data_IF_053479269482
#
_entry.id   IF_053479269482
#
_cell.length_a   1.000
_cell.length_b   1.000
_cell.length_c   1.000
_cell.angle_alpha   90.00
_cell.angle_beta   90.00
_cell.angle_gamma   90.00
#
_symmetry.space_group_name_H-M   'P 1'
#
loop_
_entity.id
_entity.type
_entity.pdbx_description
1 polymer ?
#
# COMPACT_ATOMS: atom_id res chain seq x y z
N UNK A 1 1.78 28.97 -9.81
CA UNK A 1 0.95 28.21 -8.78
C UNK A 1 0.93 26.96 -9.51
N UNK A 2 1.91 26.14 -9.28
CA UNK A 2 1.92 24.66 -9.72
C UNK A 2 2.60 23.36 -8.50
N UNK A 3 1.17 22.73 -8.19
CA UNK A 3 1.52 21.68 -7.42
C UNK A 3 -0.14 20.94 -6.87
N UNK A 4 -1.21 21.30 -7.97
CA UNK A 4 -2.25 20.29 -7.58
C UNK A 4 -2.71 18.81 -8.30
N UNK A 5 -1.37 18.30 -8.12
CA UNK A 5 -1.10 16.86 -8.61
C UNK A 5 -0.52 15.91 -7.58
N UNK A 6 0.16 16.06 -6.99
CA UNK A 6 1.11 15.42 -6.27
C UNK A 6 0.15 15.22 -4.60
N UNK A 7 -0.61 15.48 -4.07
CA UNK A 7 -1.79 15.38 -3.16
C UNK A 7 -2.57 14.58 -3.04
N UNK A 8 -2.99 14.07 -4.40
CA UNK A 8 -4.05 13.06 -4.85
C UNK A 8 -3.85 11.25 -4.52
N UNK A 9 -2.60 10.99 -4.40
CA UNK A 9 -2.07 9.43 -4.07
C UNK A 9 -1.67 9.49 -2.82
N UNK A 10 -1.02 10.49 -2.36
CA UNK A 10 -1.02 10.56 -1.24
C UNK A 10 -2.21 10.69 0.05
N UNK A 11 -3.19 11.77 -0.78
CA UNK A 11 -4.40 11.87 0.04
C UNK A 11 -5.60 10.37 -0.08
N UNK A 12 -5.20 9.54 -1.37
CA UNK A 12 -5.40 8.37 -1.31
C UNK A 12 -5.39 7.16 -0.10
N UNK A 13 -3.82 7.26 -0.28
CA UNK A 13 -3.53 6.07 0.53
C UNK A 13 -3.54 6.24 1.94
N UNK A 14 -3.37 7.72 2.59
CA UNK A 14 -3.76 8.29 3.68
C UNK A 14 -5.56 7.56 3.86
N UNK A 15 -6.29 7.65 3.53
CA UNK A 15 -7.68 7.37 3.35
C UNK A 15 -7.70 5.64 3.61
N UNK A 16 -6.98 4.73 2.46
CA UNK A 16 -6.96 3.60 2.70
C UNK A 16 -6.50 3.20 4.08
N UNK A 17 -5.23 3.53 4.83
CA UNK A 17 -4.88 3.60 5.82
C UNK A 17 -5.87 4.01 7.05
N UNK A 18 -7.14 4.59 7.06
CA UNK A 18 -7.74 5.39 7.99
C UNK A 18 -9.00 4.03 8.28
N UNK A 19 -9.14 3.89 6.45
CA UNK A 19 -10.33 2.80 6.83
C UNK A 19 -9.89 1.26 6.64
N UNK A 20 -8.43 1.12 6.95
CA UNK A 20 -7.81 -0.26 7.13
C UNK A 20 -7.62 -0.01 8.81
N UNK A 21 -7.59 1.40 9.50
CA UNK A 21 -7.52 0.73 11.29
C UNK A 21 -8.84 0.78 11.53
N UNK A 22 -9.79 1.86 10.81
CA UNK A 22 -11.06 1.40 11.56
C UNK A 22 -11.87 0.31 11.54
N UNK A 23 -11.67 -0.20 10.26
CA UNK A 23 -11.52 -1.84 9.97
C UNK A 23 -11.41 -2.96 11.17
N UNK A 24 -9.78 -2.69 11.43
CA UNK A 24 -9.31 -3.19 12.26
C UNK A 24 -9.76 -2.89 13.96
N UNK A 25 -10.64 -1.64 14.22
CA UNK A 25 -10.47 -0.98 15.65
C UNK A 25 -11.94 -1.10 16.03
N UNK A 26 -12.73 -1.23 14.75
CA UNK A 26 -14.19 -1.27 15.10
C UNK A 26 -14.76 -2.42 16.12
N UNK A 27 -15.73 -2.46 16.83
CA UNK A 27 -16.46 -3.44 17.67
C UNK A 27 -16.70 -4.42 16.32
N UNK A 28 -17.08 -6.17 16.47
CA UNK A 28 -17.59 -7.02 15.37
C UNK A 28 -19.16 -6.57 15.52
N UNK A 29 -19.96 -6.50 14.60
CA UNK A 29 -21.33 -6.48 14.59
C UNK A 29 -21.90 -7.80 14.89
N UNK A 30 -23.39 -7.98 15.66
CA UNK A 30 -23.87 -9.48 15.75
C UNK A 30 -23.59 -10.61 14.68
N UNK A 31 -23.61 -10.19 13.55
CA UNK A 31 -23.26 -11.28 12.58
C UNK A 31 -22.03 -11.59 11.92
N UNK A 32 -21.50 -10.71 12.26
CA UNK A 32 -19.49 -10.21 11.62
C UNK A 32 -18.95 -11.38 12.42
N UNK A 33 -18.27 -12.26 11.90
CA UNK A 33 -17.03 -12.90 12.54
C UNK A 33 -15.81 -11.99 12.61
N UNK A 34 -14.84 -12.50 12.88
CA UNK A 34 -13.48 -12.11 12.85
C UNK A 34 -13.17 -12.99 11.42
N UNK A 35 -13.15 -13.74 11.28
CA UNK A 35 -12.92 -14.37 9.95
C UNK A 35 -13.35 -13.37 8.86
N UNK A 36 -14.94 -12.98 8.77
CA UNK A 36 -15.09 -11.62 7.89
C UNK A 36 -14.65 -10.55 7.93
N UNK A 37 -13.84 -10.11 9.06
CA UNK A 37 -13.10 -8.82 9.22
C UNK A 37 -11.48 -8.82 8.52
N UNK A 38 -10.89 -10.41 8.60
CA UNK A 38 -9.96 -10.83 8.26
C UNK A 38 -10.08 -10.82 6.65
N UNK A 39 -10.76 -11.13 6.15
CA UNK A 39 -11.04 -10.97 4.61
C UNK A 39 -11.30 -9.57 4.74
N UNK A 40 -12.15 -8.43 4.65
CA UNK A 40 -11.73 -7.61 4.30
C UNK A 40 -10.59 -6.69 4.87
N UNK A 41 -9.71 -7.08 6.02
CA UNK A 41 -8.07 -6.37 6.17
C UNK A 41 -7.60 -6.80 5.38
N UNK A 42 -7.78 -8.46 4.62
CA UNK A 42 -6.72 -8.64 3.51
C UNK A 42 -6.84 -8.28 2.48
N UNK A 43 -8.07 -7.59 1.83
CA UNK A 43 -8.77 -6.90 0.67
C UNK A 43 -7.72 -5.33 1.27
N UNK A 44 -8.25 -4.75 1.86
CA UNK A 44 -7.67 -3.40 1.87
C UNK A 44 -6.33 -3.31 1.99
N UNK A 45 -5.56 -4.44 2.80
CA UNK A 45 -4.02 -4.09 2.85
C UNK A 45 -3.66 -4.68 1.41
N UNK A 46 -4.06 -5.28 0.47
CA UNK A 46 -3.78 -5.59 -0.47
C UNK A 46 -4.22 -4.49 -1.75
N UNK A 47 -4.99 -3.62 -1.79
CA UNK A 47 -5.16 -2.16 -2.12
C UNK A 47 -3.96 -1.24 -1.75
N UNK A 48 -3.69 -0.99 -0.50
CA UNK A 48 -2.76 -0.08 -0.04
C UNK A 48 -1.49 -0.67 -0.84
N UNK A 49 -0.95 -1.60 -0.67
CA UNK A 49 0.40 -2.35 -1.38
C UNK A 49 0.51 -1.87 -2.56
N UNK A 50 -1.17 -1.87 -3.74
CA UNK A 50 -1.06 -1.43 -5.09
C UNK A 50 -1.00 -0.14 -4.75
N UNK A 51 -1.56 0.79 -4.59
CA UNK A 51 -1.36 1.86 -4.41
C UNK A 51 0.09 2.38 -3.92
N UNK A 52 0.48 1.87 -2.75
CA UNK A 52 1.99 2.45 -2.97
C UNK A 52 2.60 2.06 -3.63
N UNK A 53 2.60 0.83 -4.10
CA UNK A 53 3.75 0.29 -5.51
C UNK A 53 3.38 1.34 -7.01
N UNK A 54 2.21 2.12 -7.47
CA UNK A 54 1.97 2.56 -7.97
C UNK A 54 2.99 3.62 -7.45
N UNK A 55 2.82 4.59 -6.53
CA UNK A 55 3.59 5.68 -6.10
C UNK A 55 4.98 5.46 -6.13
N UNK A 56 5.71 4.11 -6.16
CA UNK A 56 6.78 3.95 -5.99
C UNK A 56 7.19 3.47 -8.18
N UNK A 57 6.24 3.37 -8.49
CA UNK A 57 6.70 3.34 -9.71
C UNK A 57 6.72 4.54 -10.71
N UNK A 58 5.66 5.19 -9.81
CA UNK A 58 5.45 7.09 -10.79
C UNK A 58 6.42 7.86 -10.54
N UNK A 59 7.52 7.43 -9.18
CA UNK A 59 8.52 8.10 -8.82
C UNK A 59 10.22 7.17 -9.02
N UNK A 60 9.80 6.39 -9.30
CA UNK A 60 10.79 5.54 -9.85
C UNK A 60 11.07 5.89 -11.08
N UNK A 61 9.90 6.52 -12.28
CA UNK A 61 10.46 6.82 -13.97
C UNK A 61 11.23 7.67 -13.58
N UNK A 62 11.82 8.81 -12.36
CA UNK A 62 12.86 9.68 -12.31
C UNK A 62 14.12 9.46 -11.80
N UNK A 63 13.82 7.68 -11.67
CA UNK A 63 15.56 7.20 -11.57
C UNK A 63 15.10 6.14 -13.02
N UNK A 64 16.71 6.37 -13.20
CA UNK A 64 16.95 5.83 -14.40
C UNK A 64 16.59 3.90 -14.62
N UNK A 65 16.33 3.45 -15.75
CA UNK A 65 16.01 2.03 -15.43
C UNK A 65 16.67 0.66 -15.20
N UNK A 66 18.03 1.29 -15.28
CA UNK A 66 19.34 0.94 -14.76
C UNK A 66 19.15 0.68 -13.21
N UNK A 67 18.76 1.63 -12.33
CA UNK A 67 19.09 1.95 -11.14
C UNK A 67 18.08 0.77 -10.45
N UNK A 68 16.61 0.71 -10.92
CA UNK A 68 15.13 0.33 -10.51
C UNK A 68 15.57 -1.15 -10.72
N UNK A 69 16.06 -1.95 -11.71
CA UNK A 69 16.30 -3.35 -11.52
C UNK A 69 17.49 -3.73 -10.55
N UNK A 70 18.41 -3.26 -10.61
CA UNK A 70 19.44 -3.31 -9.36
C UNK A 70 18.85 -3.05 -7.99
N UNK A 71 18.02 -2.05 -7.49
CA UNK A 71 17.36 -1.70 -6.00
C UNK A 71 16.56 -3.25 -5.86
N UNK A 72 15.58 -3.72 -6.57
CA UNK A 72 14.15 -4.75 -6.33
C UNK A 72 15.39 -5.68 -6.44
N UNK A 73 16.02 -6.21 -7.51
CA UNK A 73 16.71 -7.82 -7.07
C UNK A 73 17.69 -8.05 -5.98
N UNK A 74 18.20 -6.15 -5.89
CA UNK A 74 19.21 -6.35 -4.38
C UNK A 74 18.16 -6.70 -2.96
N UNK A 75 16.72 -5.98 -3.20
CA UNK A 75 16.05 -6.15 -1.76
C UNK A 75 15.18 -8.03 -1.71
N UNK A 76 15.11 -8.41 -2.93
CA UNK A 76 14.36 -9.59 -3.20
C UNK A 76 15.60 -10.57 -2.20
N UNK A 77 16.47 -10.37 -2.91
CA UNK A 77 17.68 -11.35 -2.43
C UNK A 77 17.88 -11.52 -0.98
N UNK A 78 17.77 -10.11 -0.37
CA UNK A 78 18.07 -9.94 1.09
C UNK A 78 17.14 -10.49 1.70
N UNK A 79 15.97 -11.04 1.71
CA UNK A 79 14.69 -11.19 1.95
C UNK A 79 14.54 -12.46 2.01
N UNK A 80 15.25 -13.20 1.12
CA UNK A 80 15.18 -14.73 0.87
C UNK A 80 16.57 -15.85 1.32
N UNK A 81 17.64 -15.26 2.08
CA UNK A 81 18.47 -15.51 2.78
C UNK A 81 18.34 -15.97 4.13
N UNK A 82 17.94 -17.37 4.60
CA UNK A 82 17.46 -17.24 6.05
C UNK A 82 18.30 -16.80 6.79
#
# INVERSE_FOLDING_TARGET
MESDSSDKPERILRRLLDDYECILTRPLRENETEADRQRVLIQARAELVREYKKKLEKHSNKLPKALHRLSVDTLVLRTLSP
#
